data_IF_464897119152
#
_entry.id   IF_464897119152
#
_cell.length_a   1.000
_cell.length_b   1.000
_cell.length_c   1.000
_cell.angle_alpha   90.00
_cell.angle_beta   90.00
_cell.angle_gamma   90.00
#
_symmetry.space_group_name_H-M   'P 1'
#
loop_
_entity.id
_entity.type
_entity.pdbx_description
1 polymer ?
#
# COMPACT_ATOMS: atom_id res chain seq x y z
N UNK A 1 -29.35 10.95 19.53
CA UNK A 1 -30.05 10.02 20.79
C UNK A 1 -28.78 9.32 21.52
N UNK A 2 -28.42 9.74 22.98
CA UNK A 2 -27.71 9.15 23.83
C UNK A 2 -28.16 8.06 24.38
N UNK A 3 -27.80 6.63 24.10
CA UNK A 3 -28.58 5.28 25.03
C UNK A 3 -28.36 6.12 26.80
N UNK A 4 -29.29 5.95 27.11
CA UNK A 4 -29.59 5.99 28.75
C UNK A 4 -28.44 4.53 29.37
N UNK A 5 -27.76 4.53 30.13
CA UNK A 5 -27.13 3.22 30.97
C UNK A 5 -28.32 2.69 30.84
N UNK A 6 -28.52 1.74 30.32
CA UNK A 6 -29.23 0.19 30.72
C UNK A 6 -28.74 -0.38 31.62
N UNK A 7 -29.75 -0.77 32.79
CA UNK A 7 -29.39 -1.49 34.03
C UNK A 7 -28.59 -2.91 33.63
N UNK A 8 -27.79 -2.86 34.24
CA UNK A 8 -26.65 -3.99 34.05
C UNK A 8 -27.55 -5.61 34.45
N UNK A 9 -28.60 -5.30 34.74
CA UNK A 9 -29.68 -6.96 35.08
C UNK A 9 -30.40 -7.01 33.58
N UNK A 10 -31.20 -5.69 33.15
CA UNK A 10 -32.31 -5.76 32.00
C UNK A 10 -30.76 -6.23 31.09
N UNK A 11 -29.93 -6.17 31.02
CA UNK A 11 -28.62 -6.49 29.86
C UNK A 11 -28.35 -7.88 30.13
N UNK A 12 -28.23 -8.77 31.61
CA UNK A 12 -27.96 -9.71 31.80
C UNK A 12 -29.23 -10.74 31.36
N UNK A 13 -30.50 -10.08 31.53
CA UNK A 13 -31.76 -11.01 30.93
C UNK A 13 -31.68 -10.69 28.91
N UNK A 14 -31.52 -10.11 28.86
CA UNK A 14 -31.55 -10.19 27.10
C UNK A 14 -30.22 -11.19 26.54
N UNK A 15 -29.29 -10.69 27.51
CA UNK A 15 -28.15 -11.43 26.92
C UNK A 15 -28.33 -13.08 26.98
N UNK A 16 -29.00 -13.03 28.33
CA UNK A 16 -29.54 -14.75 28.89
C UNK A 16 -30.46 -15.43 27.22
N UNK A 17 -31.44 -14.50 27.46
CA UNK A 17 -32.08 -14.90 26.08
C UNK A 17 -31.93 -15.24 24.66
N UNK A 18 -30.99 -14.28 24.41
CA UNK A 18 -30.10 -14.44 23.01
C UNK A 18 -28.96 -15.96 23.34
N UNK A 19 -28.43 -16.08 24.01
CA UNK A 19 -27.77 -17.41 24.25
C UNK A 19 -28.64 -18.08 24.11
N UNK A 20 -29.66 -18.32 24.43
CA UNK A 20 -31.11 -19.61 24.83
C UNK A 20 -31.39 -19.31 23.29
N UNK A 21 -31.69 -18.59 22.36
CA UNK A 21 -32.41 -18.05 20.95
C UNK A 21 -31.31 -18.91 20.13
N UNK A 22 -29.65 -18.37 20.36
CA UNK A 22 -28.58 -19.21 19.11
C UNK A 22 -28.63 -20.88 19.38
N UNK A 23 -29.12 -21.05 20.42
CA UNK A 23 -28.84 -22.68 21.09
C UNK A 23 -27.15 -22.42 20.99
N UNK A 24 -26.55 -22.18 21.81
CA UNK A 24 -25.52 -21.84 22.37
C UNK A 24 -25.06 -22.47 23.64
N UNK A 25 -25.76 -22.95 24.79
CA UNK A 25 -26.04 -22.76 26.02
C UNK A 25 -25.08 -23.43 26.31
N UNK A 26 -24.27 -24.66 25.80
CA UNK A 26 -23.66 -25.62 25.99
C UNK A 26 -22.36 -24.84 26.14
N UNK A 27 -22.10 -24.24 25.35
CA UNK A 27 -20.88 -23.95 24.57
C UNK A 27 -20.52 -22.30 24.70
N UNK A 28 -21.07 -20.75 25.68
CA UNK A 28 -21.59 -19.63 24.71
C UNK A 28 -20.37 -18.79 24.40
N UNK A 29 -19.96 -19.11 23.39
CA UNK A 29 -18.61 -18.43 22.81
C UNK A 29 -18.80 -17.37 22.43
N UNK A 30 -17.92 -16.17 23.01
CA UNK A 30 -18.14 -14.84 22.59
C UNK A 30 -18.33 -14.32 20.91
N UNK A 31 -17.67 -15.14 20.44
CA UNK A 31 -16.85 -15.05 18.94
C UNK A 31 -18.49 -15.65 18.24
N UNK A 32 -19.12 -16.77 18.78
CA UNK A 32 -20.19 -17.56 18.01
C UNK A 32 -21.19 -16.31 18.25
N UNK A 33 -21.67 -15.71 19.42
CA UNK A 33 -22.68 -14.99 19.84
C UNK A 33 -22.60 -13.65 18.68
N UNK A 34 -21.14 -12.96 19.03
CA UNK A 34 -20.33 -11.77 18.02
C UNK A 34 -21.19 -12.34 16.60
N UNK A 35 -20.76 -12.99 16.63
CA UNK A 35 -21.29 -13.32 14.62
C UNK A 35 -22.71 -13.55 14.39
N UNK A 36 -23.97 -14.04 15.32
CA UNK A 36 -24.60 -14.27 14.65
C UNK A 36 -26.33 -13.39 15.92
N UNK A 37 -26.02 -12.75 16.78
CA UNK A 37 -26.85 -11.74 17.26
C UNK A 37 -27.17 -10.66 16.96
N UNK A 38 -28.48 -10.58 17.04
CA UNK A 38 -29.27 -9.98 16.14
C UNK A 38 -29.03 -8.66 16.56
N UNK A 39 -28.62 -7.44 15.71
CA UNK A 39 -27.69 -6.04 16.34
C UNK A 39 -29.03 -5.37 16.32
N UNK A 40 -29.47 -4.42 17.73
CA UNK A 40 -30.54 -3.84 17.85
C UNK A 40 -31.54 -4.34 19.21
N UNK A 41 -31.80 -6.00 18.62
CA UNK A 41 -32.72 -6.60 19.38
C UNK A 41 -31.76 -6.93 21.02
N UNK A 42 -30.65 -7.12 20.68
CA UNK A 42 -29.54 -7.64 21.76
C UNK A 42 -28.82 -7.18 21.73
N UNK A 43 -27.80 -7.16 22.98
CA UNK A 43 -26.15 -6.39 23.52
C UNK A 43 -25.16 -7.20 22.74
N UNK A 44 -24.43 -6.19 22.33
CA UNK A 44 -22.95 -6.74 21.69
C UNK A 44 -22.40 -7.29 22.89
N UNK A 45 -21.58 -8.23 22.99
CA UNK A 45 -20.74 -8.65 24.18
C UNK A 45 -19.89 -7.86 24.49
N UNK A 46 -19.38 -6.70 23.77
CA UNK A 46 -18.75 -5.81 24.43
C UNK A 46 -19.31 -4.62 25.45
N UNK A 47 -20.68 -4.45 24.84
CA UNK A 47 -21.44 -3.48 25.57
C UNK A 47 -22.01 -4.12 26.51
N UNK A 48 -22.45 -5.56 26.46
CA UNK A 48 -22.64 -5.97 27.40
C UNK A 48 -21.37 -6.32 28.93
N UNK A 49 -20.26 -6.65 28.36
CA UNK A 49 -19.41 -6.34 29.36
C UNK A 49 -18.92 -5.25 29.60
N UNK A 50 -19.28 -4.05 29.10
CA UNK A 50 -18.33 -3.04 29.80
C UNK A 50 -19.54 -2.17 30.71
N UNK A 51 -20.69 -2.31 30.52
CA UNK A 51 -22.41 -2.40 31.30
C UNK A 51 -22.07 -3.48 32.52
N UNK A 52 -22.08 -4.51 32.80
CA UNK A 52 -22.02 -5.21 33.75
C UNK A 52 -20.35 -5.06 34.40
N UNK A 53 -19.44 -4.30 33.81
CA UNK A 53 -18.08 -4.42 34.70
C UNK A 53 -17.71 -5.96 34.62
N UNK A 54 -18.00 -7.46 34.01
CA UNK A 54 -17.67 -8.39 34.20
C UNK A 54 -16.61 -8.96 32.75
N UNK A 55 -15.92 -9.55 32.80
CA UNK A 55 -15.32 -10.62 31.96
C UNK A 55 -16.67 -11.58 31.37
N UNK A 56 -16.20 -11.63 29.92
CA UNK A 56 -17.73 -12.74 29.26
C UNK A 56 -17.09 -13.54 29.32
N UNK A 57 -16.38 -14.65 30.15
CA UNK A 57 -16.31 -15.51 31.08
C UNK A 57 -17.45 -15.75 32.42
N UNK A 58 -16.89 -14.43 33.03
CA UNK A 58 -17.84 -14.23 34.44
C UNK A 58 -19.09 -14.11 34.39
N UNK A 59 -19.36 -12.86 33.04
CA UNK A 59 -20.73 -12.56 32.90
C UNK A 59 -21.80 -14.55 32.71
N UNK A 60 -21.20 -15.00 31.29
CA UNK A 60 -21.60 -15.96 31.10
C UNK A 60 -21.79 -16.88 32.49
N UNK A 61 -20.80 -17.42 32.97
CA UNK A 61 -21.26 -17.91 34.81
C UNK A 61 -22.07 -17.24 35.58
N UNK A 62 -22.25 -16.09 35.49
CA UNK A 62 -23.00 -15.49 36.70
C UNK A 62 -24.43 -15.91 35.65
N UNK A 63 -25.17 -15.49 34.47
CA UNK A 63 -26.38 -16.03 33.92
C UNK A 63 -26.37 -17.50 34.20
N UNK A 64 -25.56 -18.12 34.32
CA UNK A 64 -25.28 -19.91 34.69
C UNK A 64 -25.22 -20.73 33.54
N UNK A 65 -24.21 -20.15 32.57
CA UNK A 65 -24.14 -21.42 31.69
C UNK A 65 -22.28 -21.55 32.00
N UNK A 66 -22.10 -22.89 31.63
CA UNK A 66 -21.17 -23.43 31.51
C UNK A 66 -19.97 -23.19 29.88
N UNK A 67 -18.92 -22.52 30.40
CA UNK A 67 -18.07 -21.82 29.40
C UNK A 67 -16.57 -21.92 29.91
N UNK A 68 -16.22 -23.15 29.01
CA UNK A 68 -14.72 -23.28 28.92
C UNK A 68 -14.05 -22.89 28.45
N UNK A 69 -13.42 -21.32 29.29
CA UNK A 69 -12.20 -20.18 28.12
C UNK A 69 -11.37 -21.34 27.85
N UNK A 70 -10.76 -22.51 28.12
CA UNK A 70 -9.88 -23.26 27.61
C UNK A 70 -9.93 -23.54 26.05
N UNK A 71 -10.83 -24.52 26.12
CA UNK A 71 -11.32 -25.02 24.84
C UNK A 71 -11.75 -24.21 23.75
N UNK A 72 -12.40 -22.93 24.21
CA UNK A 72 -12.20 -21.59 23.30
C UNK A 72 -11.24 -21.31 22.25
N UNK A 73 -10.07 -21.34 23.26
CA UNK A 73 -8.75 -20.33 23.08
C UNK A 73 -7.67 -21.66 21.96
N UNK A 74 -8.17 -23.39 22.83
CA UNK A 74 -7.46 -23.84 21.65
C UNK A 74 -8.53 -24.11 20.39
N UNK A 75 -9.48 -23.88 20.31
CA UNK A 75 -10.43 -24.04 18.85
C UNK A 75 -10.11 -22.46 18.28
N UNK A 76 -9.90 -21.49 18.78
CA UNK A 76 -9.34 -20.12 18.15
C UNK A 76 -7.79 -20.02 17.71
N UNK A 77 -7.45 -20.81 18.12
CA UNK A 77 -5.31 -20.72 17.94
C UNK A 77 -5.58 -21.60 16.85
N UNK A 78 -6.63 -22.65 16.33
CA UNK A 78 -6.50 -23.64 15.51
C UNK A 78 -7.41 -23.21 14.17
N UNK A 79 -8.14 -22.13 14.43
CA UNK A 79 -8.71 -21.34 13.12
C UNK A 79 -7.87 -20.45 12.96
N UNK A 80 -6.81 -19.76 13.75
CA UNK A 80 -5.78 -18.90 13.05
C UNK A 80 -4.86 -20.22 12.44
N UNK A 81 -4.67 -21.10 12.82
CA UNK A 81 -3.82 -21.74 12.01
C UNK A 81 -3.73 -22.26 10.33
N UNK A 82 -5.31 -22.65 10.53
CA UNK A 82 -5.57 -22.91 9.24
C UNK A 82 -5.86 -21.72 7.95
N UNK A 83 -6.00 -20.48 8.83
CA UNK A 83 -6.22 -19.33 7.79
C UNK A 83 -4.17 -19.05 7.00
N UNK A 84 -3.32 -19.45 7.21
CA UNK A 84 -2.18 -19.64 6.98
C UNK A 84 -1.59 -21.12 6.23
N UNK A 85 -2.52 -22.01 6.41
CA UNK A 85 -2.34 -23.39 5.09
C UNK A 85 -1.64 -22.93 3.95
N UNK A 86 -2.13 -22.09 3.42
CA UNK A 86 -1.80 -21.65 1.67
C UNK A 86 -0.85 -20.86 1.77
N UNK A 87 -0.43 -20.04 2.61
CA UNK A 87 0.58 -19.05 2.20
C UNK A 87 2.04 -19.80 2.12
N UNK A 88 2.37 -19.37 0.99
CA UNK A 88 4.11 -19.65 0.05
C UNK A 88 4.93 -19.04 1.37
N UNK A 89 5.72 -20.42 1.33
CA UNK A 89 7.05 -19.65 2.57
C UNK A 89 7.30 -18.44 2.88
N UNK A 90 7.52 -17.17 3.83
CA UNK A 90 7.38 -16.53 3.96
C UNK A 90 9.15 -16.00 3.52
N UNK A 91 9.79 -15.71 2.39
CA UNK A 91 11.47 -15.74 1.75
C UNK A 91 11.84 -14.88 3.13
N UNK A 92 12.76 -15.29 3.64
CA UNK A 92 13.50 -15.03 4.94
C UNK A 92 14.88 -13.75 4.55
N UNK A 93 14.94 -12.86 4.47
CA UNK A 93 15.60 -11.92 3.62
C UNK A 93 17.11 -11.13 4.86
N UNK A 94 16.41 -11.79 6.28
CA UNK A 94 17.92 -11.51 7.24
C UNK A 94 18.94 -12.74 6.88
N UNK A 95 18.58 -13.91 5.94
CA UNK A 95 19.69 -14.86 5.50
C UNK A 95 20.41 -14.51 4.53
N UNK A 96 21.79 -14.17 4.53
CA UNK A 96 22.58 -13.47 3.55
C UNK A 96 22.88 -14.35 1.99
N UNK A 97 22.49 -15.16 2.53
CA UNK A 97 22.45 -16.30 1.07
C UNK A 97 21.03 -16.07 0.39
N UNK A 98 19.79 -15.78 0.89
CA UNK A 98 18.60 -16.01 0.26
C UNK A 98 18.47 -14.55 -0.01
N UNK A 99 18.89 -13.41 0.93
CA UNK A 99 19.12 -12.06 0.58
C UNK A 99 19.90 -11.74 -0.87
N UNK A 100 20.93 -12.14 -0.96
CA UNK A 100 21.61 -12.23 -2.56
C UNK A 100 20.88 -12.62 -3.65
N UNK A 101 20.50 -14.00 -3.47
CA UNK A 101 19.38 -14.63 -4.48
C UNK A 101 18.41 -13.77 -5.13
N UNK A 102 17.51 -12.87 -4.18
CA UNK A 102 16.50 -12.31 -4.17
C UNK A 102 17.21 -11.04 -4.56
N UNK A 103 18.04 -10.20 -4.66
CA UNK A 103 18.97 -9.38 -5.33
C UNK A 103 19.09 -9.79 -6.45
N UNK A 104 19.94 -10.76 -6.79
CA UNK A 104 20.03 -11.11 -8.03
C UNK A 104 18.99 -11.54 -9.25
N UNK A 105 18.06 -12.03 -8.73
CA UNK A 105 16.82 -11.60 -9.15
C UNK A 105 15.70 -10.55 -9.71
N UNK A 106 16.60 -9.51 -8.42
CA UNK A 106 15.55 -8.60 -9.16
C UNK A 106 16.35 -7.64 -9.79
N UNK A 107 17.51 -7.64 -9.95
CA UNK A 107 18.56 -7.46 -11.30
C UNK A 107 17.95 -7.82 -12.37
N UNK A 108 17.73 -9.34 -12.97
CA UNK A 108 17.10 -9.92 -14.25
C UNK A 108 15.92 -9.30 -14.34
N UNK A 109 15.10 -9.55 -13.27
CA UNK A 109 14.01 -8.84 -13.39
C UNK A 109 13.76 -7.21 -13.76
N UNK A 110 14.71 -6.43 -13.79
CA UNK A 110 14.91 -5.13 -13.85
C UNK A 110 15.56 -5.33 -15.45
N UNK A 111 16.05 -6.28 -16.18
CA UNK A 111 16.70 -6.34 -17.36
C UNK A 111 15.57 -6.82 -18.31
N UNK A 112 15.05 -8.16 -17.74
CA UNK A 112 13.88 -8.65 -18.60
C UNK A 112 12.96 -7.70 -18.89
N UNK A 113 12.37 -6.77 -17.54
CA UNK A 113 11.03 -6.20 -18.00
C UNK A 113 11.41 -4.59 -18.22
N UNK A 114 12.88 -4.66 -18.19
CA UNK A 114 12.97 -3.15 -18.54
C UNK A 114 12.29 -2.27 -18.00
N UNK A 115 12.97 -2.51 -16.39
CA UNK A 115 11.94 -1.70 -15.56
C UNK A 115 12.79 -0.39 -15.22
N UNK A 116 13.10 0.99 -15.47
CA UNK A 116 13.82 1.42 -15.29
C UNK A 116 13.74 2.68 -13.72
N UNK A 117 12.11 2.71 -13.56
CA UNK A 117 11.49 3.30 -12.40
C UNK A 117 11.10 2.65 -11.00
N UNK A 118 11.52 2.84 -9.97
CA UNK A 118 10.90 2.50 -8.62
C UNK A 118 9.22 2.18 -8.68
N UNK A 119 8.16 3.12 -9.74
CA UNK A 119 6.89 2.54 -9.48
C UNK A 119 6.70 1.38 -10.23
N UNK A 120 7.49 0.97 -11.61
CA UNK A 120 7.37 -0.07 -12.26
C UNK A 120 7.98 -1.13 -11.77
N UNK A 121 9.17 -0.82 -11.19
CA UNK A 121 9.92 -1.87 -10.56
C UNK A 121 8.82 -2.50 -8.93
N UNK A 122 8.66 -1.03 -8.44
CA UNK A 122 7.72 -1.79 -7.19
C UNK A 122 6.32 -2.61 -7.34
N UNK A 123 5.70 -2.95 -9.14
CA UNK A 123 4.82 -3.07 -9.11
C UNK A 123 4.78 -4.79 -9.67
N UNK A 124 6.24 -4.56 -10.05
CA UNK A 124 6.36 -6.19 -10.55
C UNK A 124 7.14 -6.92 -9.43
N UNK A 125 7.86 -6.52 -8.26
CA UNK A 125 8.61 -7.17 -7.19
C UNK A 125 7.43 -7.89 -6.87
N UNK A 126 6.69 -8.04 -6.08
CA UNK A 126 6.05 -8.49 -5.05
C UNK A 126 5.64 -9.97 -5.72
N UNK A 127 5.01 -9.92 -7.22
CA UNK A 127 4.58 -11.01 -7.59
C UNK A 127 5.93 -11.94 -8.37
N UNK A 128 6.65 -11.44 -8.99
CA UNK A 128 8.04 -11.77 -9.51
C UNK A 128 8.75 -12.81 -8.17
N UNK A 129 9.13 -11.45 -7.23
CA UNK A 129 10.04 -12.47 -6.10
C UNK A 129 9.34 -12.58 -4.74
N UNK A 130 8.41 -12.79 -5.16
CA UNK A 130 7.85 -12.98 -3.43
C UNK A 130 7.67 -12.38 -2.42
N UNK A 131 8.76 -10.83 -2.68
CA UNK A 131 8.91 -9.94 -1.52
C UNK A 131 8.86 -8.05 -2.18
N UNK A 132 8.36 -7.58 -1.41
CA UNK A 132 7.87 -6.35 -1.68
C UNK A 132 9.01 -5.46 -1.47
N UNK A 133 9.21 -4.13 -2.28
CA UNK A 133 10.45 -3.04 -2.75
C UNK A 133 10.37 -2.62 -1.08
N UNK A 134 9.76 -2.59 -0.37
CA UNK A 134 9.75 -1.86 0.89
C UNK A 134 10.23 -2.52 1.72
N UNK A 135 10.39 -4.01 1.48
CA UNK A 135 10.79 -5.12 2.57
C UNK A 135 12.80 -4.84 2.11
N UNK A 136 12.81 -4.95 0.61
CA UNK A 136 13.92 -4.73 0.08
C UNK A 136 14.88 -3.27 0.85
N UNK A 137 13.88 -2.10 0.49
CA UNK A 137 14.42 -0.96 1.17
C UNK A 137 15.17 -1.47 2.30
N UNK A 138 14.13 -2.22 3.15
CA UNK A 138 14.75 -2.17 4.57
C UNK A 138 15.70 -2.57 4.97
N UNK A 139 16.29 -3.70 3.85
CA UNK A 139 17.52 -4.63 4.18
C UNK A 139 18.57 -3.40 3.48
N UNK A 140 18.62 -2.42 2.89
CA UNK A 140 19.73 -1.52 2.33
C UNK A 140 19.45 -1.59 0.64
N UNK A 141 18.65 -1.82 -0.14
CA UNK A 141 18.76 -2.29 -1.33
C UNK A 141 17.33 -1.38 -1.97
N UNK A 142 17.75 -0.19 -1.85
CA UNK A 142 17.25 1.12 -2.61
C UNK A 142 17.56 1.03 -4.06
N UNK A 143 16.62 1.41 -4.40
CA UNK A 143 16.52 1.50 -6.07
C UNK A 143 18.19 2.39 -6.75
N UNK A 144 18.43 3.15 -6.32
CA UNK A 144 19.95 3.26 -6.81
C UNK A 144 20.96 2.88 -6.34
N UNK A 145 20.58 1.84 -5.08
CA UNK A 145 21.57 0.43 -4.94
C UNK A 145 21.64 -0.46 -6.28
N UNK A 146 20.48 -0.94 -6.16
CA UNK A 146 19.71 -1.87 -7.41
C UNK A 146 20.76 -1.34 -8.68
N UNK A 147 20.41 -0.27 -9.39
CA UNK A 147 20.57 -0.10 -10.50
C UNK A 147 22.67 0.14 -10.33
N UNK A 148 23.54 0.62 -9.29
CA UNK A 148 24.46 0.50 -9.11
C UNK A 148 25.16 -1.39 -9.09
N UNK A 149 24.22 -2.08 -8.62
CA UNK A 149 24.92 -3.35 -8.63
C UNK A 149 24.03 -4.05 -10.02
N UNK A 150 23.12 -3.13 -10.70
CA UNK A 150 23.02 -3.77 -11.88
C UNK A 150 24.15 -3.31 -12.93
N UNK A 151 24.44 -2.39 -12.69
CA UNK A 151 26.13 -1.54 -13.81
C UNK A 151 27.15 -2.66 -13.46
N UNK A 152 27.17 -3.13 -12.22
CA UNK A 152 28.30 -4.11 -11.80
C UNK A 152 28.17 -4.74 -12.19
N UNK A 153 27.43 -5.95 -12.35
CA UNK A 153 26.78 -7.31 -12.71
C UNK A 153 26.31 -7.37 -14.61
N UNK A 154 26.18 -6.29 -15.17
CA UNK A 154 25.99 -6.19 -16.50
C UNK A 154 26.79 -5.30 -17.57
N UNK A 155 27.12 -4.49 -16.76
CA UNK A 155 28.02 -3.64 -17.67
C UNK A 155 27.19 -2.26 -18.37
N UNK A 156 25.74 -2.16 -17.93
CA UNK A 156 24.81 -1.84 -18.74
C UNK A 156 24.30 -0.43 -17.58
N UNK A 157 24.22 0.63 -18.09
CA UNK A 157 23.18 1.79 -16.75
C UNK A 157 22.25 1.83 -17.10
N UNK A 158 21.23 1.98 -15.98
CA UNK A 158 19.86 2.49 -16.18
C UNK A 158 19.46 3.59 -15.98
N UNK A 159 19.84 4.41 -17.34
CA UNK A 159 19.12 5.60 -16.93
C UNK A 159 18.11 6.53 -16.55
N UNK A 160 18.10 7.35 -15.86
CA UNK A 160 17.24 8.23 -15.09
C UNK A 160 16.23 8.19 -16.15
N UNK A 161 14.74 7.58 -16.71
CA UNK A 161 13.88 7.62 -17.39
C UNK A 161 12.94 8.79 -16.87
N UNK A 162 13.13 9.89 -17.48
CA UNK A 162 12.44 11.05 -17.27
C UNK A 162 11.25 10.40 -18.09
N UNK A 163 9.69 10.92 -17.77
CA UNK A 163 8.74 10.41 -18.04
C UNK A 163 8.69 11.22 -19.53
N UNK A 164 9.17 11.92 -20.29
CA UNK A 164 9.45 12.68 -21.21
C UNK A 164 10.03 11.70 -22.00
N UNK A 165 10.92 10.90 -21.61
CA UNK A 165 11.57 9.22 -22.32
C UNK A 165 10.72 9.02 -23.55
N UNK A 166 9.55 8.98 -23.13
CA UNK A 166 8.89 8.30 -23.88
C UNK A 166 8.30 8.96 -25.92
N UNK A 167 8.78 10.39 -25.47
CA UNK A 167 8.49 11.29 -26.78
C UNK A 167 9.30 11.40 -27.71
N UNK A 168 9.51 11.93 -29.13
CA UNK A 168 10.58 12.43 -29.90
C UNK A 168 10.88 13.68 -29.54
N UNK A 169 12.42 14.08 -29.94
CA UNK A 169 12.51 15.38 -29.50
C UNK A 169 11.73 16.41 -30.26
N UNK A 170 10.96 15.66 -31.83
CA UNK A 170 10.11 16.13 -31.95
C UNK A 170 8.90 16.51 -31.45
N UNK A 171 7.89 15.48 -30.83
CA UNK A 171 7.16 15.32 -30.16
C UNK A 171 7.24 16.34 -28.70
N UNK A 172 8.16 15.89 -28.87
CA UNK A 172 8.38 16.50 -27.24
C UNK A 172 8.85 18.30 -27.40
N UNK A 173 8.77 18.59 -28.40
CA UNK A 173 9.19 20.21 -28.69
C UNK A 173 7.45 20.73 -29.07
N UNK A 174 7.11 20.23 -30.15
CA UNK A 174 5.41 20.16 -30.43
C UNK A 174 4.70 20.43 -29.23
N UNK A 175 4.95 19.30 -28.02
CA UNK A 175 3.83 19.30 -26.53
C UNK A 175 4.54 20.33 -26.16
N UNK A 176 5.77 21.12 -26.01
CA UNK A 176 5.80 22.41 -24.82
C UNK A 176 5.41 23.14 -25.91
N UNK A 177 5.35 23.51 -27.34
CA UNK A 177 5.13 24.47 -28.28
C UNK A 177 3.14 24.87 -27.45
N UNK A 178 2.50 23.46 -28.08
CA UNK A 178 0.89 23.34 -27.39
C UNK A 178 0.60 23.92 -26.36
N UNK A 179 1.37 23.29 -25.45
CA UNK A 179 0.88 24.21 -23.78
C UNK A 179 1.74 25.66 -24.09
N UNK A 180 2.70 25.91 -24.54
CA UNK A 180 2.94 27.67 -24.66
C UNK A 180 2.09 28.46 -24.85
N UNK A 181 1.22 27.62 -26.17
CA UNK A 181 0.25 28.52 -27.14
C UNK A 181 -0.96 28.47 -25.84
N UNK A 182 -1.60 27.34 -25.39
CA UNK A 182 -2.61 27.04 -24.23
C UNK A 182 -2.27 28.13 -23.23
N UNK A 183 -1.61 28.78 -23.10
CA UNK A 183 -1.07 29.83 -21.90
C UNK A 183 -0.43 30.96 -22.42
N UNK A 184 -0.35 31.11 -23.55
CA UNK A 184 -0.34 32.65 -24.07
C UNK A 184 1.47 33.15 -23.80
N UNK A 185 1.90 32.16 -23.46
CA UNK A 185 3.52 31.61 -23.20
C UNK A 185 4.25 32.32 -24.82
N UNK A 186 5.36 33.58 -24.85
CA UNK A 186 5.83 33.84 -25.86
C UNK A 186 7.51 33.58 -25.71
N UNK A 187 8.04 33.10 -24.75
CA UNK A 187 9.57 32.99 -24.40
C UNK A 187 9.21 31.93 -23.18
N UNK A 188 10.75 31.34 -23.54
CA UNK A 188 11.55 30.40 -22.80
C UNK A 188 11.25 31.01 -21.48
N UNK A 189 11.44 32.21 -20.97
CA UNK A 189 11.87 32.90 -19.68
C UNK A 189 10.30 32.63 -18.45
N UNK A 190 9.04 33.15 -19.57
CA UNK A 190 7.83 32.96 -19.01
C UNK A 190 7.59 31.74 -19.11
N UNK A 191 7.74 30.82 -20.08
CA UNK A 191 7.83 29.23 -19.68
C UNK A 191 8.09 28.98 -18.27
N UNK A 192 9.62 29.22 -18.11
CA UNK A 192 10.26 28.63 -16.73
C UNK A 192 9.78 29.21 -15.56
N UNK A 193 9.08 30.43 -15.46
CA UNK A 193 8.66 31.43 -14.43
C UNK A 193 6.92 30.86 -13.83
N UNK A 194 6.57 30.07 -15.14
CA UNK A 194 4.79 29.52 -14.72
C UNK A 194 5.05 28.07 -14.39
N UNK A 195 6.08 27.29 -14.60
CA UNK A 195 6.50 26.10 -14.73
C UNK A 195 6.54 25.96 -13.17
N UNK A 196 7.50 27.24 -12.30
CA UNK A 196 7.79 27.35 -11.00
C UNK A 196 6.55 27.45 -9.90
N UNK A 197 5.73 28.09 -10.57
CA UNK A 197 4.27 27.89 -10.25
C UNK A 197 3.14 26.57 -10.18
N UNK A 198 3.16 26.06 -11.65
CA UNK A 198 2.74 24.96 -12.36
C UNK A 198 3.62 23.65 -11.77
N UNK A 199 4.34 23.24 -11.26
CA UNK A 199 5.46 22.23 -11.03
C UNK A 199 4.31 21.10 -11.48
N UNK A 200 5.28 20.10 -11.91
CA UNK A 200 5.04 18.69 -13.14
C UNK A 200 4.20 18.81 -14.04
N UNK A 201 3.42 20.07 -14.59
CA UNK A 201 2.75 20.17 -15.88
C UNK A 201 3.55 19.63 -17.08
N UNK A 202 5.16 20.41 -17.37
CA UNK A 202 5.85 20.14 -18.08
C UNK A 202 7.72 20.35 -18.26
N UNK A 203 8.00 19.71 -19.26
CA UNK A 203 9.71 19.64 -18.62
C UNK A 203 10.19 20.62 -18.05
N UNK A 204 11.05 20.49 -17.48
CA UNK A 204 12.01 21.79 -17.15
C UNK A 204 12.89 22.14 -17.59
N UNK A 205 13.38 23.67 -17.98
CA UNK A 205 14.52 24.25 -19.09
C UNK A 205 15.19 23.45 -19.63
N UNK A 206 16.05 22.81 -18.11
CA UNK A 206 17.16 22.35 -18.14
C UNK A 206 17.19 20.92 -18.35
N UNK A 207 15.82 20.07 -18.27
CA UNK A 207 15.75 18.96 -19.39
C UNK A 207 15.78 18.97 -20.84
N UNK A 208 14.96 20.12 -21.01
CA UNK A 208 14.70 20.48 -22.66
C UNK A 208 16.25 20.69 -23.16
N UNK A 209 16.78 21.45 -22.85
CA UNK A 209 18.48 22.01 -22.79
C UNK A 209 19.30 20.88 -23.04
N UNK A 210 19.36 19.71 -21.84
CA UNK A 210 20.33 18.92 -22.32
C UNK A 210 20.01 17.87 -22.96
N UNK A 211 18.21 17.18 -23.65
CA UNK A 211 17.92 16.66 -24.14
C UNK A 211 17.79 16.72 -26.05
N UNK A 212 17.88 18.45 -26.19
CA UNK A 212 17.81 19.12 -27.49
C UNK A 212 19.21 19.11 -27.96
N UNK A 213 20.22 19.27 -26.68
CA UNK A 213 21.66 20.02 -26.77
C UNK A 213 21.52 21.44 -27.46
N UNK A 214 20.96 21.69 -26.73
CA UNK A 214 20.24 23.17 -27.00
C UNK A 214 21.10 23.93 -25.98
N UNK A 215 21.52 25.28 -26.38
CA UNK A 215 22.14 26.64 -25.23
C UNK A 215 20.75 27.03 -24.81
N UNK A 216 20.70 28.15 -23.68
CA UNK A 216 19.26 28.64 -22.82
C UNK A 216 18.73 29.63 -24.61
N UNK A 217 20.20 30.37 -25.34
CA UNK A 217 19.17 31.22 -26.45
C UNK A 217 18.88 30.65 -27.24
N UNK A 218 19.52 29.62 -27.85
CA UNK A 218 18.86 28.40 -29.26
C UNK A 218 17.27 28.07 -28.74
N UNK A 219 17.28 27.47 -27.99
CA UNK A 219 16.30 26.96 -27.26
C UNK A 219 14.83 28.14 -27.32
N UNK A 220 15.47 29.34 -26.68
CA UNK A 220 14.57 30.46 -26.54
C UNK A 220 14.24 30.68 -28.11
N UNK A 221 14.90 31.15 -28.67
CA UNK A 221 14.69 31.19 -30.46
C UNK A 221 14.27 30.47 -31.12
N UNK A 222 14.78 29.29 -31.24
CA UNK A 222 13.48 27.96 -31.74
C UNK A 222 12.00 27.82 -31.20
N UNK A 223 11.51 28.22 -29.86
CA UNK A 223 10.34 28.21 -29.37
C UNK A 223 9.84 29.54 -30.13
N UNK A 224 10.43 30.54 -30.03
CA UNK A 224 9.95 31.96 -30.66
C UNK A 224 9.62 31.60 -32.08
N UNK A 225 10.25 31.01 -32.88
CA UNK A 225 9.67 30.69 -34.15
C UNK A 225 8.79 29.53 -34.73
N UNK A 226 8.47 28.82 -33.41
CA UNK A 226 7.85 27.83 -33.26
C UNK A 226 5.97 28.19 -33.02
N UNK A 227 6.44 29.04 -31.59
CA UNK A 227 5.09 30.38 -31.81
C UNK A 227 4.42 30.93 -32.44
N UNK A 228 5.31 31.51 -33.17
CA UNK A 228 4.64 32.21 -34.41
C UNK A 228 3.73 30.96 -35.11
#
# INVERSE_FOLDING_TARGET
>A
MPHKAADPEIIKVLLKQEIIRLGIQNNPSRTVYQERYHRGEAPSPNSAMQITKMSWSDLVHDLGFNYDAKKNIAQNGKKGASKHLGTKQSIRLADPKTCEQVVNNALELMRREKLFNVKDFRLRCKPVLGVSYDSLMRYGFSFEELKKRYTAKYGESIRKTSRWSKYSNADLMFLVVDYMKAHELTGLHQYTTYLNVHSDAMPATETLKKRLQLSYSELNRLLKILLQ
#
